data_IF_498233683238
#
_entry.id   IF_498233683238
#
_cell.length_a   1.000
_cell.length_b   1.000
_cell.length_c   1.000
_cell.angle_alpha   90.00
_cell.angle_beta   90.00
_cell.angle_gamma   90.00
#
_symmetry.space_group_name_H-M   'P 1'
#
loop_
_entity.id
_entity.type
_entity.pdbx_description
1 polymer ?
#
# COMPACT_ATOMS: atom_id res chain seq x y z
N UNK A 1 -22.67 4.41 -10.03
CA UNK A 1 -21.32 5.57 -9.50
C UNK A 1 -22.64 6.55 -9.11
N UNK A 2 -23.13 6.33 -8.23
CA UNK A 2 -23.42 7.71 -7.71
C UNK A 2 -22.55 8.67 -7.33
N UNK A 3 -22.70 10.06 -7.41
CA UNK A 3 -21.76 11.13 -6.98
C UNK A 3 -21.28 11.15 -5.36
N UNK A 4 -21.66 10.45 -4.79
CA UNK A 4 -21.50 10.03 -3.43
C UNK A 4 -20.28 8.96 -3.75
N UNK A 5 -20.29 8.21 -3.86
CA UNK A 5 -19.11 6.96 -4.54
C UNK A 5 -17.67 7.34 -4.70
N UNK A 6 -17.75 8.24 -6.10
CA UNK A 6 -17.12 9.27 -6.62
C UNK A 6 -16.09 10.18 -5.45
N UNK A 7 -16.59 10.71 -4.77
CA UNK A 7 -16.39 11.71 -3.46
C UNK A 7 -15.66 10.75 -2.21
N UNK A 8 -16.56 9.97 -1.97
CA UNK A 8 -15.79 8.54 -1.04
C UNK A 8 -14.44 7.98 -1.74
N UNK A 9 -14.35 7.53 -2.75
CA UNK A 9 -13.40 7.26 -3.52
C UNK A 9 -12.01 8.13 -4.10
N UNK A 10 -12.30 9.34 -3.78
CA UNK A 10 -11.07 10.50 -3.86
C UNK A 10 -10.84 10.70 -2.39
N UNK A 11 -11.74 10.76 -1.32
CA UNK A 11 -11.36 11.70 0.40
C UNK A 11 -10.85 9.76 0.62
N UNK A 12 -11.14 8.34 0.41
CA UNK A 12 -10.44 7.31 0.97
C UNK A 12 -8.82 7.43 0.11
N UNK A 13 -8.82 7.93 -1.45
CA UNK A 13 -7.66 7.73 -2.02
C UNK A 13 -6.68 8.71 -1.77
N UNK A 14 -7.23 9.90 -1.01
CA UNK A 14 -6.31 10.92 -0.71
C UNK A 14 -5.41 11.24 0.83
N UNK A 15 -6.46 10.35 1.55
CA UNK A 15 -6.23 10.00 2.82
C UNK A 15 -4.99 8.66 3.15
N UNK A 16 -5.32 7.39 2.17
CA UNK A 16 -4.64 6.14 2.33
C UNK A 16 -3.36 6.68 1.38
N UNK A 17 -2.81 8.06 0.49
CA UNK A 17 -1.95 8.38 -0.27
C UNK A 17 -1.10 9.18 0.65
N UNK A 18 -1.62 10.04 1.34
CA UNK A 18 -0.91 10.48 2.31
C UNK A 18 -0.17 9.83 3.39
N UNK A 19 -1.09 8.63 4.65
CA UNK A 19 -0.44 7.94 5.19
C UNK A 19 0.82 7.43 4.66
N UNK A 20 0.07 6.48 3.48
CA UNK A 20 1.16 5.29 2.59
C UNK A 20 2.80 6.15 2.43
N UNK A 21 2.43 7.29 2.00
CA UNK A 21 3.37 8.15 1.83
C UNK A 21 4.50 8.66 3.18
N UNK A 22 3.43 9.09 4.03
CA UNK A 22 4.62 9.00 5.64
C UNK A 22 4.61 7.30 6.17
N UNK A 23 4.13 6.57 6.02
CA UNK A 23 4.57 5.53 6.41
C UNK A 23 5.72 4.66 5.60
N UNK A 24 5.89 5.34 4.29
CA UNK A 24 6.74 4.38 3.33
C UNK A 24 6.61 3.16 2.84
N UNK A 25 5.16 2.69 2.27
CA UNK A 25 4.60 1.88 2.16
C UNK A 25 4.09 1.95 0.97
N UNK A 26 3.87 2.82 0.37
CA UNK A 26 3.06 3.54 -0.96
C UNK A 26 1.63 3.02 -0.95
N UNK A 27 0.74 3.26 0.22
CA UNK A 27 -0.68 3.29 0.14
C UNK A 27 -1.82 1.89 0.31
N UNK A 28 -0.73 0.73 -0.49
CA UNK A 28 -1.48 -0.33 -0.70
C UNK A 28 -2.34 -0.87 0.26
N UNK A 29 -1.06 -1.15 1.45
CA UNK A 29 -1.92 -1.62 2.29
C UNK A 29 -3.35 -0.59 3.07
N UNK A 30 -3.49 0.36 2.76
CA UNK A 30 -4.67 1.31 3.45
C UNK A 30 -5.76 1.10 2.08
N UNK A 31 -5.18 0.99 0.88
CA UNK A 31 -6.13 0.66 -0.01
C UNK A 31 -7.21 0.03 -0.02
N UNK A 32 -6.97 -1.22 -0.04
CA UNK A 32 -7.92 -2.83 -0.20
C UNK A 32 -8.67 -2.86 0.52
N UNK A 33 -8.19 -2.84 2.13
CA UNK A 33 -9.65 -2.82 2.92
C UNK A 33 -10.68 -1.83 3.01
N UNK A 34 -9.83 -0.47 2.54
CA UNK A 34 -10.58 1.08 2.21
C UNK A 34 -11.93 0.53 1.41
N UNK A 35 -11.25 0.17 0.32
CA UNK A 35 -12.26 -0.28 -0.51
C UNK A 35 -13.24 -1.23 -0.08
N UNK A 36 -12.79 -2.37 0.85
CA UNK A 36 -13.75 -3.40 0.65
C UNK A 36 -14.83 -2.76 1.92
N UNK A 37 -13.99 -2.34 3.14
CA UNK A 37 -14.91 -1.63 4.09
C UNK A 37 -15.50 -0.74 3.92
N UNK A 38 -15.60 0.24 2.89
CA UNK A 38 -16.26 1.56 2.85
C UNK A 38 -17.20 1.45 1.51
N UNK A 39 -16.68 1.02 0.61
CA UNK A 39 -17.45 0.66 -0.84
C UNK A 39 -17.99 -0.45 -1.14
N UNK A 40 -17.74 -1.68 -0.10
CA UNK A 40 -18.13 -2.51 -0.39
C UNK A 40 -18.05 -3.27 -1.59
N UNK A 41 -17.22 -3.49 -2.66
CA UNK A 41 -16.56 -3.84 -3.69
C UNK A 41 -15.88 -5.42 -3.33
N UNK A 42 -15.74 -6.03 -4.37
CA UNK A 42 -15.37 -7.30 -4.18
C UNK A 42 -13.52 -7.23 -3.71
N UNK A 43 -13.28 -8.48 -3.18
CA UNK A 43 -11.78 -8.45 -2.47
C UNK A 43 -10.61 -8.24 -4.45
N UNK A 44 -11.04 -8.60 -5.02
CA UNK A 44 -10.49 -8.68 -6.47
C UNK A 44 -10.59 -7.33 -7.01
N UNK A 45 -11.92 -6.75 -7.23
CA UNK A 45 -11.74 -5.25 -8.05
C UNK A 45 -11.28 -4.47 -6.69
N UNK A 46 -10.87 -4.94 -5.52
CA UNK A 46 -10.80 -3.71 -4.47
C UNK A 46 -9.08 -4.27 -4.90
N UNK A 47 -8.25 -4.66 -4.68
CA UNK A 47 -6.91 -5.13 -5.12
C UNK A 47 -6.54 -4.60 -6.47
N UNK A 48 -7.31 -4.75 -7.59
CA UNK A 48 -6.56 -4.82 -8.97
C UNK A 48 -6.95 -3.08 -8.95
N UNK A 49 -8.32 -2.36 -8.43
CA UNK A 49 -8.27 -1.04 -8.07
C UNK A 49 -6.85 -0.08 -7.36
N UNK A 50 -6.51 -0.66 -6.41
CA UNK A 50 -5.59 -0.28 -5.45
C UNK A 50 -4.32 -0.86 -6.05
N UNK A 51 -3.98 -1.71 -6.73
CA UNK A 51 -2.74 -1.97 -8.09
C UNK A 51 -3.07 -0.20 -8.77
N UNK A 52 -3.85 -0.36 -9.19
CA UNK A 52 -3.89 0.55 -10.53
C UNK A 52 -3.52 2.58 -9.40
N UNK A 53 -4.18 2.89 -8.62
CA UNK A 53 -3.63 3.78 -7.38
C UNK A 53 -2.30 3.53 -6.76
N UNK A 54 -1.48 2.55 -6.77
CA UNK A 54 -0.40 2.50 -6.19
C UNK A 54 0.76 2.89 -7.61
N UNK A 55 0.45 2.76 -8.56
CA UNK A 55 1.33 3.40 -10.25
C UNK A 55 1.07 4.65 -10.05
N UNK A 56 0.11 5.23 -9.93
CA UNK A 56 0.13 6.65 -9.45
C UNK A 56 0.89 7.46 -8.34
N UNK A 57 0.71 6.36 -7.06
CA UNK A 57 1.55 7.01 -5.97
C UNK A 57 2.91 6.93 -6.25
N UNK A 58 3.32 5.60 -7.22
CA UNK A 58 4.99 5.59 -7.65
C UNK A 58 5.57 6.40 -8.54
N UNK A 59 4.54 6.76 -9.35
CA UNK A 59 5.19 7.96 -10.46
C UNK A 59 5.52 9.15 -9.76
N UNK A 60 4.54 9.68 -8.72
CA UNK A 60 4.72 10.88 -8.23
C UNK A 60 5.62 10.81 -7.03
N UNK A 61 5.77 9.79 -6.66
CA UNK A 61 7.11 9.35 -5.47
C UNK A 61 8.75 9.45 -5.98
N UNK A 62 8.48 8.56 -6.97
CA UNK A 62 9.18 8.91 -7.99
C UNK A 62 9.98 10.11 -8.55
N UNK A 63 8.96 11.16 -8.97
CA UNK A 63 9.35 12.43 -9.97
C UNK A 63 10.02 13.01 -8.51
N UNK A 64 9.57 13.25 -7.51
CA UNK A 64 9.96 14.25 -6.12
C UNK A 64 11.19 13.46 -5.64
N UNK A 65 11.12 12.08 -5.83
CA UNK A 65 12.65 11.73 -5.22
C UNK A 65 13.68 12.03 -6.16
N UNK A 66 13.51 12.06 -7.67
CA UNK A 66 14.01 12.37 -8.23
C UNK A 66 15.06 14.06 -8.61
N UNK A 67 13.98 14.63 -7.48
CA UNK A 67 13.82 16.22 -7.36
C UNK A 67 14.81 16.22 -6.47
N UNK A 68 15.19 15.40 -5.57
CA UNK A 68 15.70 15.08 -4.40
C UNK A 68 17.58 14.78 -4.55
N UNK A 69 17.59 14.45 -5.42
CA UNK A 69 18.47 13.28 -6.14
C UNK A 69 19.23 11.95 -5.51
N UNK A 70 18.27 11.22 -5.12
CA UNK A 70 18.27 10.17 -4.29
C UNK A 70 17.56 9.08 -4.57
N UNK A 71 17.71 8.72 -6.21
CA UNK A 71 16.74 7.95 -6.94
C UNK A 71 17.67 6.48 -7.49
N UNK A 72 17.44 6.00 -7.19
CA UNK A 72 18.74 4.75 -7.54
C UNK A 72 17.17 3.98 -8.53
N UNK A 73 17.47 4.25 -10.04
CA UNK A 73 17.02 4.39 -11.10
C UNK A 73 17.58 2.68 -11.57
N UNK A 74 18.82 1.99 -11.50
CA UNK A 74 18.97 0.94 -11.72
C UNK A 74 18.44 0.14 -10.48
N UNK A 75 18.08 0.24 -9.50
CA UNK A 75 17.55 -0.89 -8.46
C UNK A 75 16.06 -0.55 -8.55
N UNK A 76 15.26 0.24 -9.18
CA UNK A 76 14.04 0.85 -9.13
C UNK A 76 13.56 -0.18 -10.76
N UNK A 77 14.87 -0.32 -11.78
CA UNK A 77 14.27 -0.95 -13.14
C UNK A 77 14.46 -2.61 -12.43
N UNK A 78 16.08 -2.84 -12.17
CA UNK A 78 14.91 -4.19 -11.38
C UNK A 78 13.90 -4.64 -11.12
N UNK A 79 13.61 -4.20 -10.21
CA UNK A 79 12.97 -4.78 -9.48
C UNK A 79 11.33 -4.34 -9.96
N UNK A 80 11.11 -2.97 -10.85
CA UNK A 80 9.95 -2.83 -11.52
C UNK A 80 10.06 -3.76 -12.88
N UNK A 81 11.41 -4.31 -13.52
CA UNK A 81 10.99 -5.37 -14.72
C UNK A 81 10.67 -7.35 -13.67
N UNK A 82 11.71 -7.22 -12.83
CA UNK A 82 10.90 -8.28 -12.03
C UNK A 82 9.14 -8.42 -11.48
N UNK A 83 8.91 -7.43 -10.83
CA UNK A 83 7.48 -7.35 -10.23
C UNK A 83 5.98 -7.98 -11.36
N UNK A 84 6.10 -7.82 -12.78
CA UNK A 84 5.37 -8.32 -13.57
C UNK A 84 5.46 -9.87 -13.15
N UNK A 85 6.35 -11.13 -12.99
CA UNK A 85 6.40 -11.91 -12.95
C UNK A 85 5.92 -12.37 -11.59
N UNK A 86 6.26 -11.59 -10.48
CA UNK A 86 5.60 -12.08 -9.18
C UNK A 86 4.30 -11.55 -9.22
N UNK A 87 3.46 -10.59 -9.94
CA UNK A 87 2.00 -10.00 -10.29
C UNK A 87 1.35 -11.61 -11.02
N UNK A 88 2.22 -11.52 -11.59
CA UNK A 88 1.30 -12.68 -13.00
C UNK A 88 1.48 -14.16 -12.00
N UNK A 89 2.33 -14.86 -11.17
CA UNK A 89 2.13 -15.56 -10.54
C UNK A 89 0.99 -15.37 -9.15
N UNK A 90 1.24 -14.44 -8.75
CA UNK A 90 0.28 -14.13 -8.19
C UNK A 90 -1.61 -14.15 -7.91
N UNK A 91 -1.20 -13.67 -9.67
CA UNK A 91 -3.24 -13.34 -10.10
C UNK A 91 -3.63 -14.66 -10.25
N UNK A 92 -2.46 -15.87 -11.11
CA UNK A 92 -2.69 -17.10 -10.90
C UNK A 92 -3.28 -17.87 -10.01
N UNK A 93 -2.19 -17.46 -8.65
CA UNK A 93 -2.76 -17.94 -7.48
C UNK A 93 -4.15 -17.38 -6.85
N UNK A 94 -4.58 -16.17 -6.87
CA UNK A 94 -5.49 -15.39 -6.63
C UNK A 94 -6.75 -15.92 -6.87
N UNK A 95 -6.62 -16.29 -8.82
CA UNK A 95 -7.75 -16.56 -9.28
C UNK A 95 -8.00 -17.95 -9.08
N UNK A 96 -7.62 -18.69 -8.39
CA UNK A 96 -7.87 -20.16 -8.31
C UNK A 96 -8.16 -20.57 -6.73
N UNK A 97 -8.29 -18.96 -6.10
CA UNK A 97 -8.48 -19.37 -4.61
C UNK A 97 -10.31 -18.63 -4.23
N UNK A 98 -11.25 -19.57 -3.57
CA UNK A 98 -12.17 -18.88 -3.29
C UNK A 98 -11.85 -17.57 -2.22
N UNK A 99 -12.99 -16.15 -2.52
CA UNK A 99 -12.79 -14.93 -2.41
C UNK A 99 -12.57 -14.84 -0.74
N UNK A 100 -13.51 -16.12 -0.23
CA UNK A 100 -13.16 -15.58 1.43
C UNK A 100 -11.99 -16.13 2.06
N UNK A 101 -11.03 -17.00 1.15
CA UNK A 101 -9.46 -17.37 1.57
C UNK A 101 -8.72 -16.24 1.07
N UNK A 102 -8.99 -14.97 0.31
CA UNK A 102 -8.54 -14.29 -0.41
C UNK A 102 -8.28 -13.48 0.79
N UNK A 103 -10.18 -12.63 1.34
CA UNK A 103 -10.03 -12.16 2.07
C UNK A 103 -9.38 -12.73 3.61
N UNK A 104 -9.52 -13.62 4.43
CA UNK A 104 -8.96 -13.66 5.20
C UNK A 104 -7.13 -13.98 5.18
N UNK A 105 -6.80 -14.13 3.98
CA UNK A 105 -4.97 -14.28 4.15
C UNK A 105 -4.77 -12.82 4.15
N UNK A 106 -5.74 -12.09 3.41
CA UNK A 106 -4.71 -10.58 3.27
C UNK A 106 -5.12 -9.36 4.47
N UNK A 107 -6.17 -10.05 4.91
CA UNK A 107 -6.51 -9.79 6.55
C UNK A 107 -5.48 -9.92 7.33
N UNK A 108 -4.98 -11.55 7.10
CA UNK A 108 -3.53 -11.66 8.42
C UNK A 108 -3.04 -11.35 8.12
N UNK A 109 -2.55 -10.99 6.85
CA UNK A 109 -1.27 -10.24 6.50
C UNK A 109 -1.23 -8.85 6.58
N UNK A 110 -2.58 -7.72 6.47
CA UNK A 110 -2.49 -6.32 7.15
C UNK A 110 -2.09 -6.47 8.67
N UNK A 111 -3.07 -7.53 9.50
CA UNK A 111 -2.28 -7.64 10.53
C UNK A 111 -1.26 -8.22 11.24
N UNK A 112 -0.36 -9.05 10.31
CA UNK A 112 0.87 -8.71 10.70
C UNK A 112 1.87 -7.31 10.47
N UNK A 113 1.66 -6.53 9.17
CA UNK A 113 1.97 -5.33 9.09
C UNK A 113 1.75 -4.55 10.17
N UNK A 114 0.20 -4.59 10.59
CA UNK A 114 0.01 -3.74 12.09
C UNK A 114 0.77 -3.73 13.01
N UNK A 115 1.04 -5.15 13.25
CA UNK A 115 1.98 -5.65 14.23
C UNK A 115 3.32 -4.83 14.71
N UNK A 116 3.97 -5.52 13.10
CA UNK A 116 5.05 -4.82 12.93
C UNK A 116 5.30 -3.73 13.06
N UNK A 117 4.70 -2.44 13.03
CA UNK A 117 4.61 -1.12 12.69
C UNK A 117 4.32 -0.65 14.50
N UNK A 118 3.35 -1.29 14.99
CA UNK A 118 3.18 -0.95 16.32
C UNK A 118 4.52 -1.29 17.28
N UNK A 119 4.68 -2.75 17.22
CA UNK A 119 6.03 -2.84 17.74
C UNK A 119 7.27 -1.96 17.55
N UNK A 120 7.43 -1.46 15.89
CA UNK A 120 8.31 -0.54 15.73
C UNK A 120 7.97 1.10 16.26
N UNK A 121 6.67 1.35 16.61
CA UNK A 121 6.40 2.39 17.42
C UNK A 121 6.47 2.81 18.78
N UNK A 122 6.37 1.46 19.50
CA UNK A 122 6.58 1.53 20.95
C UNK A 122 7.97 1.03 21.11
N UNK A 123 9.32 0.73 20.21
CA UNK A 123 10.43 0.39 20.58
C UNK A 123 10.93 1.99 19.90
N UNK A 124 10.53 3.38 19.79
CA UNK A 124 11.57 4.34 19.89
C UNK A 124 12.05 4.32 21.10
N UNK A 125 13.33 4.69 21.49
CA UNK A 125 14.26 5.30 22.46
C UNK A 125 13.61 6.66 22.96
N UNK A 126 13.56 6.50 24.37
CA UNK A 126 13.09 7.29 25.56
C UNK A 126 14.17 9.02 24.99
N UNK A 127 13.78 9.89 24.54
CA UNK A 127 14.18 11.13 24.25
C UNK A 127 15.17 12.13 25.42
N UNK A 128 15.26 11.34 26.23
CA UNK A 128 16.13 11.46 27.72
C UNK A 128 17.22 11.22 27.64
N UNK A 129 17.81 10.04 26.48
CA UNK A 129 19.11 9.65 26.63
C UNK A 129 19.67 10.14 25.68
N UNK A 130 19.78 11.06 25.21
CA UNK A 130 20.57 12.07 24.21
C UNK A 130 21.96 12.58 25.47
N UNK A 131 23.01 12.47 24.55
CA UNK A 131 24.13 12.88 25.61
C UNK A 131 24.38 13.96 25.72
N UNK A 132 24.15 14.87 26.87
CA UNK A 132 24.27 16.46 26.50
C UNK A 132 25.85 16.18 26.06
N UNK A 133 25.71 17.10 25.04
CA UNK A 133 27.11 17.70 24.23
C UNK A 133 27.12 18.70 24.11
#
# INVERSE_FOLDING_TARGET
MEATDLFGLLAIGFAAGMLGGLVGVGGGVLFVPAFVLFLGVSQLEAEGTSLLAMVLVAIVGAARQSGYGNLRLRDGLIVGVLSPIGVGAGTVLANNLPERTLELSFAALQLYFAYGLARRALRSPDPSEAPNG
#
